data_IF_243300028407
#
_entry.id   IF_243300028407
#
_cell.length_a   1.000
_cell.length_b   1.000
_cell.length_c   1.000
_cell.angle_alpha   90.00
_cell.angle_beta   90.00
_cell.angle_gamma   90.00
#
_symmetry.space_group_name_H-M   'P 1'
#
loop_
_entity.id
_entity.type
_entity.pdbx_description
1 polymer ?
#
# COMPACT_ATOMS: atom_id res chain seq x y z
N UNK A 1 -7.59 -8.88 -1.32
CA UNK A 1 -7.04 -7.53 -2.02
C UNK A 1 -6.61 -8.07 -2.53
N UNK A 2 -6.04 -7.81 -3.80
CA UNK A 2 -4.77 -7.67 -4.73
C UNK A 2 -3.51 -6.54 -4.37
N UNK A 3 -2.48 -7.21 -4.88
CA UNK A 3 -1.02 -5.77 -4.45
C UNK A 3 -0.98 -6.02 -5.89
N UNK A 4 -1.05 -4.62 -6.89
CA UNK A 4 -0.87 -4.44 -7.61
C UNK A 4 1.58 -4.32 -8.25
N UNK A 5 1.53 -4.46 -9.30
CA UNK A 5 3.00 -4.48 -9.40
C UNK A 5 3.71 -3.26 -9.12
N UNK A 6 3.29 -2.00 -9.50
CA UNK A 6 3.71 -1.00 -8.95
C UNK A 6 3.99 -0.57 -7.71
N UNK A 7 2.52 -1.18 -7.01
CA UNK A 7 2.64 -0.99 -5.16
C UNK A 7 4.02 -1.63 -4.80
N UNK A 8 4.25 -3.03 -5.39
CA UNK A 8 4.88 -3.40 -5.02
C UNK A 8 6.42 -3.23 -4.96
N UNK A 9 6.84 -2.79 -6.30
CA UNK A 9 8.18 -1.88 -6.49
C UNK A 9 8.07 -0.64 -6.27
N UNK A 10 7.48 -0.03 -5.44
CA UNK A 10 7.52 1.39 -5.00
C UNK A 10 7.52 1.11 -3.48
N UNK A 11 7.21 0.05 -2.76
CA UNK A 11 7.40 -0.85 -1.33
C UNK A 11 9.05 -1.26 -1.16
N UNK A 12 9.25 -1.97 -2.17
CA UNK A 12 10.69 -2.55 -2.64
C UNK A 12 11.29 -1.26 -2.06
N UNK A 13 11.40 -0.25 -2.83
CA UNK A 13 12.69 0.51 -3.07
C UNK A 13 12.34 1.53 -1.61
N UNK A 14 11.04 1.75 -1.42
CA UNK A 14 11.07 2.39 -0.16
C UNK A 14 11.31 2.23 1.28
N UNK A 15 11.22 0.52 1.36
CA UNK A 15 11.75 0.03 3.10
C UNK A 15 13.32 -0.64 2.56
N UNK A 16 13.45 -0.84 1.39
CA UNK A 16 14.77 -1.32 1.22
C UNK A 16 15.09 -2.54 0.82
N UNK A 17 13.95 -3.56 0.73
CA UNK A 17 14.43 -5.13 0.70
C UNK A 17 14.41 -5.31 -0.95
N UNK A 18 15.37 -4.64 -0.88
CA UNK A 18 15.39 -5.50 -2.63
C UNK A 18 15.42 -6.56 -3.26
N UNK A 19 16.35 -7.72 -2.02
CA UNK A 19 16.00 -9.10 -2.69
C UNK A 19 14.34 -9.65 -1.72
N UNK A 20 13.41 -9.72 -1.02
CA UNK A 20 12.26 -9.73 -0.70
C UNK A 20 12.07 -10.36 -2.26
N UNK A 21 10.93 -11.87 -2.35
CA UNK A 21 10.11 -11.94 -2.97
C UNK A 21 9.04 -10.94 -2.82
N UNK A 22 8.25 -11.09 -4.61
CA UNK A 22 7.09 -10.35 -4.55
C UNK A 22 5.85 -11.18 -3.70
N UNK A 23 6.02 -12.12 -3.37
CA UNK A 23 5.19 -13.09 -2.07
C UNK A 23 5.20 -12.45 -0.97
N UNK A 24 6.31 -12.04 -0.41
CA UNK A 24 6.68 -11.34 1.17
C UNK A 24 6.34 -10.29 0.73
N UNK A 25 6.83 -9.52 0.00
CA UNK A 25 6.02 -8.23 0.08
C UNK A 25 4.82 -8.00 0.01
N UNK A 26 4.12 -8.96 -0.73
CA UNK A 26 2.26 -8.88 -0.77
C UNK A 26 2.02 -9.02 0.81
N UNK A 27 2.70 -9.75 1.25
CA UNK A 27 2.04 -10.48 2.69
C UNK A 27 2.17 -9.10 3.37
N UNK A 28 3.51 -8.93 3.69
CA UNK A 28 3.92 -7.56 4.63
C UNK A 28 2.73 -6.37 4.44
N UNK A 29 2.70 -6.09 3.15
CA UNK A 29 1.62 -5.03 2.90
C UNK A 29 0.46 -5.20 3.52
N UNK A 30 -0.14 -6.26 2.89
CA UNK A 30 -1.58 -6.75 3.37
C UNK A 30 -1.71 -6.78 5.20
N UNK A 31 -0.21 -7.58 5.87
CA UNK A 31 -0.36 -7.66 7.00
C UNK A 31 -0.71 -6.20 8.05
N UNK A 32 0.19 -5.11 7.28
CA UNK A 32 0.32 -3.87 7.84
C UNK A 32 -0.97 -3.00 7.82
N UNK A 33 -1.60 -3.36 6.20
CA UNK A 33 -3.22 -2.66 6.33
C UNK A 33 -4.30 -3.67 7.29
N UNK A 34 -4.11 -4.92 7.66
CA UNK A 34 -4.93 -5.40 8.48
C UNK A 34 -4.94 -5.29 9.89
N UNK A 35 -3.77 -4.72 10.48
CA UNK A 35 -3.14 -5.23 11.75
C UNK A 35 -2.65 -3.32 11.86
N UNK A 36 -2.57 -2.70 11.10
CA UNK A 36 -1.86 -1.15 11.84
C UNK A 36 -2.59 0.08 10.74
N UNK A 37 -3.77 -0.19 10.04
CA UNK A 37 -4.24 1.40 9.71
C UNK A 37 -4.74 1.94 10.78
N UNK A 38 -4.47 3.25 10.47
CA UNK A 38 -5.14 4.06 10.93
C UNK A 38 -5.82 5.21 10.61
N UNK A 39 -6.33 5.40 9.47
CA UNK A 39 -7.57 5.69 9.13
C UNK A 39 -7.84 5.24 7.24
N UNK A 40 -9.00 5.48 6.71
CA UNK A 40 -9.27 5.40 5.16
C UNK A 40 -10.18 6.17 4.99
N UNK A 41 -9.87 6.32 3.60
CA UNK A 41 -10.18 7.80 3.15
C UNK A 41 -11.09 7.12 1.97
N UNK A 42 -12.15 7.59 1.13
CA UNK A 42 -12.70 7.60 0.01
C UNK A 42 -12.63 8.78 -0.80
N UNK A 43 -12.58 8.81 -2.00
CA UNK A 43 -12.62 10.01 -3.12
C UNK A 43 -13.34 9.42 -3.88
N UNK A 44 -14.25 10.22 -3.82
CA UNK A 44 -15.72 9.91 -4.75
C UNK A 44 -14.70 10.03 -6.17
N UNK A 45 -14.54 11.50 -6.28
CA UNK A 45 -13.97 12.04 -7.67
C UNK A 45 -13.30 10.89 -8.55
N UNK A 46 -12.31 10.37 -7.93
CA UNK A 46 -11.39 9.16 -8.43
C UNK A 46 -12.11 7.83 -8.36
N UNK A 47 -12.91 7.48 -7.61
CA UNK A 47 -13.02 6.05 -7.20
C UNK A 47 -12.04 5.46 -6.05
N UNK A 48 -11.23 6.00 -6.15
CA UNK A 48 -10.19 5.54 -5.04
C UNK A 48 -10.29 5.83 -3.64
N UNK A 49 -9.40 4.90 -3.11
CA UNK A 49 -9.67 5.12 -1.16
C UNK A 49 -7.93 5.21 -1.06
N UNK A 50 -7.63 5.38 0.21
CA UNK A 50 -6.16 5.38 0.50
C UNK A 50 -6.55 4.66 2.16
N UNK A 51 -5.28 4.34 2.32
CA UNK A 51 -5.06 3.52 3.81
C UNK A 51 -3.90 4.28 4.28
N UNK A 52 -3.84 4.33 5.21
CA UNK A 52 -2.85 4.91 6.20
C UNK A 52 -2.30 4.00 7.15
N UNK A 53 -0.98 3.98 7.12
CA UNK A 53 -0.48 3.25 8.28
C UNK A 53 0.49 3.87 8.87
N UNK A 54 1.32 3.22 9.50
CA UNK A 54 2.51 3.62 10.23
C UNK A 54 3.79 4.30 9.39
N UNK A 55 3.98 3.10 8.09
CA UNK A 55 4.99 2.84 7.32
C UNK A 55 4.73 3.03 6.19
N UNK A 56 3.57 3.31 5.48
CA UNK A 56 3.12 3.96 3.79
C UNK A 56 1.62 4.20 4.03
N UNK A 57 1.26 4.92 2.92
CA UNK A 57 -0.35 5.07 2.64
C UNK A 57 -0.50 4.34 1.33
N UNK A 58 -1.56 3.14 1.34
CA UNK A 58 -1.65 2.60 0.82
C UNK A 58 -2.49 3.24 -0.54
N UNK A 59 -2.58 3.72 -1.64
CA UNK A 59 -3.63 3.87 -2.63
C UNK A 59 -3.98 2.45 -3.18
N UNK A 60 -5.79 2.63 -3.15
CA UNK A 60 -6.49 1.75 -3.55
C UNK A 60 -7.09 1.75 -4.75
N UNK A 61 -8.05 1.04 -5.52
CA UNK A 61 -8.31 1.32 -6.28
C UNK A 61 -9.17 -0.33 -7.07
N UNK A 62 -10.85 -1.08 -7.04
CA UNK A 62 -11.28 -1.61 -7.66
C UNK A 62 -10.85 -3.19 -6.61
N UNK A 63 -10.58 -3.03 -5.39
CA UNK A 63 -9.65 -3.91 -4.62
C UNK A 63 -8.54 -4.12 -4.74
N UNK A 64 -7.71 -3.74 -5.54
CA UNK A 64 -6.59 -3.66 -5.92
C UNK A 64 -5.42 -2.33 -5.10
N UNK A 65 -4.28 -2.57 -4.14
CA UNK A 65 -3.23 -1.83 -3.79
C UNK A 65 -3.00 -0.95 -5.42
N UNK A 66 -3.03 -0.09 -5.71
CA UNK A 66 -2.12 0.05 -7.18
C UNK A 66 -1.03 1.33 -7.01
N UNK A 67 -0.67 1.51 -5.77
CA UNK A 67 1.00 2.00 -5.54
C UNK A 67 0.35 2.28 -4.03
N UNK A 68 1.98 2.75 -3.23
CA UNK A 68 2.36 2.89 -2.56
C UNK A 68 3.16 4.18 -1.85
N UNK A 69 2.45 5.22 -1.15
CA UNK A 69 3.18 6.69 -1.02
C UNK A 69 4.09 6.48 0.40
N UNK A 70 4.48 7.53 0.62
CA UNK A 70 5.00 7.55 1.90
C UNK A 70 4.13 8.34 3.15
N UNK A 71 4.21 7.78 4.37
CA UNK A 71 3.35 7.87 5.07
C UNK A 71 3.01 9.31 5.82
N UNK A 72 4.14 10.36 5.37
CA UNK A 72 3.88 11.87 5.76
C UNK A 72 3.57 12.57 4.44
N UNK A 73 2.98 11.68 3.52
CA UNK A 73 2.66 12.69 2.18
C UNK A 73 0.99 12.75 2.30
N UNK A 74 0.25 13.78 2.25
CA UNK A 74 -1.44 14.08 2.36
C UNK A 74 -1.46 14.53 0.80
#
# INVERSE_FOLDING_TARGET
>A
MKIGKHAIRRYKKRIGKRTATRERIEKDIKKHIETSTIKKVYYKETGQYRIWTPKFIAVCEKGMVVTILPPNEN
#
